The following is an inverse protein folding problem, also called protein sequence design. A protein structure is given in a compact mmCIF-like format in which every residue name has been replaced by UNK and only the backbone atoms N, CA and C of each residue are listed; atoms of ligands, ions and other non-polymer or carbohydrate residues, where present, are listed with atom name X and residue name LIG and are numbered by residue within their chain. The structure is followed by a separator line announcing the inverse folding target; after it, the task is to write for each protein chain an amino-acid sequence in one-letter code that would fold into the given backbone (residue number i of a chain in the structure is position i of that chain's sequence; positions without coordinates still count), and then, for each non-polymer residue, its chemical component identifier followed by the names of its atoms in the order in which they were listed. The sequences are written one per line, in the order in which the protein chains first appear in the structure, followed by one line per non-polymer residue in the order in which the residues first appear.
data_IF_356869336642
#
_entry.id   IF_356869336642
#
_cell.length_a   1.000
_cell.length_b   1.000
_cell.length_c   1.000
_cell.angle_alpha   90.00
_cell.angle_beta   90.00
_cell.angle_gamma   90.00
#
_symmetry.space_group_name_H-M   'P 1'
#
loop_
_entity.id
_entity.type
_entity.pdbx_description
1 polymer ?
#
# COMPACT_ATOMS: atom_id res chain seq x y z
N UNK A 1 -16.98 -6.59 7.25
CA UNK A 1 -18.42 -6.56 8.02
C UNK A 1 -19.74 -6.18 7.58
N UNK A 2 -20.24 -6.42 8.04
CA UNK A 2 -21.89 -6.14 7.81
C UNK A 2 -21.74 -4.88 9.02
N UNK A 3 -23.26 -3.93 9.16
CA UNK A 3 -23.87 -3.14 9.79
C UNK A 3 -23.99 -3.79 11.32
N UNK A 4 -24.69 -5.12 11.28
CA UNK A 4 -24.73 -5.23 12.01
C UNK A 4 -24.12 -6.10 13.14
N UNK A 5 -22.94 -6.85 12.33
CA UNK A 5 -21.82 -7.43 13.08
C UNK A 5 -20.60 -5.96 13.76
N UNK A 6 -20.56 -5.26 13.26
CA UNK A 6 -20.08 -3.66 13.21
C UNK A 6 -20.83 -3.01 14.56
N UNK A 7 -22.02 -3.18 14.41
CA UNK A 7 -23.13 -3.16 15.72
C UNK A 7 -23.15 -4.05 16.78
N UNK A 8 -22.87 -5.16 16.95
CA UNK A 8 -22.68 -6.21 17.96
C UNK A 8 -21.11 -5.30 18.41
N UNK A 9 -20.31 -5.69 17.63
CA UNK A 9 -18.92 -5.09 18.54
C UNK A 9 -19.00 -3.69 19.13
N UNK A 10 -19.56 -3.08 18.67
CA UNK A 10 -19.58 -1.49 19.28
C UNK A 10 -20.66 -1.50 20.35
N UNK A 11 -21.55 -2.24 20.06
CA UNK A 11 -22.75 -1.78 21.43
C UNK A 11 -23.63 -1.46 20.84
N UNK A 12 -23.43 -0.58 19.92
CA UNK A 12 -24.95 0.89 19.22
C UNK A 12 -25.31 -0.34 18.42
N UNK A 13 -27.07 0.19 18.27
CA UNK A 13 -27.63 -0.46 16.94
C UNK A 13 -27.42 0.20 15.61
N UNK A 14 -27.86 -0.80 15.03
CA UNK A 14 -27.41 -0.89 12.95
C UNK A 14 -27.39 0.38 12.85
N UNK A 15 -28.49 1.35 12.91
CA UNK A 15 -28.86 2.73 12.92
C UNK A 15 -27.85 3.35 13.13
N UNK A 16 -27.62 3.53 14.88
CA UNK A 16 -26.22 4.72 15.15
C UNK A 16 -25.06 4.46 14.48
N UNK A 17 -25.11 2.92 14.35
CA UNK A 17 -23.24 2.47 13.52
C UNK A 17 -23.18 3.40 12.18
N UNK A 18 -24.33 3.16 11.52
CA UNK A 18 -24.42 3.73 10.03
C UNK A 18 -24.36 5.17 9.90
N UNK A 19 -24.97 5.95 10.94
CA UNK A 19 -24.96 7.13 10.47
C UNK A 19 -23.51 7.79 11.48
N UNK A 20 -22.67 6.83 12.85
CA UNK A 20 -21.61 7.24 12.82
C UNK A 20 -20.55 7.10 11.54
N UNK A 21 -20.55 5.70 10.53
CA UNK A 21 -19.96 5.79 9.85
C UNK A 21 -19.76 6.78 8.40
N UNK A 22 -20.90 7.26 8.46
CA UNK A 22 -21.40 7.96 7.68
C UNK A 22 -20.77 9.68 7.83
N UNK A 23 -20.87 10.10 9.35
CA UNK A 23 -19.80 11.20 9.62
C UNK A 23 -18.69 11.58 9.59
N UNK A 24 -18.23 10.19 9.85
CA UNK A 24 -16.63 9.69 9.61
C UNK A 24 -15.91 10.07 8.33
N UNK A 25 -17.10 9.24 7.13
CA UNK A 25 -16.52 9.48 6.19
C UNK A 25 -16.80 11.34 5.70
N UNK A 26 -18.03 11.59 6.05
CA UNK A 26 -18.08 13.01 5.43
C UNK A 26 -16.34 13.94 6.67
N UNK A 27 -16.20 13.89 7.17
CA UNK A 27 -14.91 14.15 7.99
C UNK A 27 -13.86 13.75 7.14
N UNK A 28 -13.70 12.79 6.25
CA UNK A 28 -12.57 12.25 6.10
C UNK A 28 -12.07 11.31 6.49
N UNK A 29 -12.21 10.77 7.62
CA UNK A 29 -12.00 10.10 8.86
C UNK A 29 -11.96 8.69 8.00
N UNK A 30 -13.24 8.13 7.71
CA UNK A 30 -13.00 6.93 7.04
C UNK A 30 -13.39 7.04 5.38
N UNK A 31 -11.86 6.60 4.52
CA UNK A 31 -11.81 6.99 3.39
C UNK A 31 -11.74 5.82 2.29
N UNK A 32 -12.59 4.98 2.49
CA UNK A 32 -13.25 4.09 2.00
C UNK A 32 -13.62 2.85 1.97
N UNK A 33 -13.78 1.78 1.79
CA UNK A 33 -14.31 0.42 2.43
C UNK A 33 -13.70 -0.65 1.00
N UNK A 34 -12.90 -1.64 1.85
CA UNK A 34 -12.18 -2.69 1.07
C UNK A 34 -12.40 -3.50 1.28
N UNK A 35 -11.99 -4.83 0.50
CA UNK A 35 -11.54 -6.46 1.19
C UNK A 35 -10.03 -6.49 1.37
N UNK A 36 -9.64 -7.17 2.10
CA UNK A 36 -8.48 -7.59 2.26
C UNK A 36 -8.29 -8.97 1.68
N UNK A 37 -7.53 -9.18 0.15
CA UNK A 37 -7.30 -10.19 0.11
C UNK A 37 -5.32 -10.93 -0.13
N UNK A 38 -5.36 -12.04 0.43
CA UNK A 38 -4.29 -12.72 -0.47
C UNK A 38 -3.73 -12.76 -1.68
N UNK A 39 -2.39 -11.87 -1.90
CA UNK A 39 -2.38 -11.62 -3.37
C UNK A 39 -1.87 -13.22 -3.61
N UNK A 40 -1.26 -14.35 -2.80
CA UNK A 40 -1.03 -15.09 -2.91
C UNK A 40 -1.82 -16.08 -3.62
N UNK A 41 -3.31 -15.72 -3.31
CA UNK A 41 -4.36 -16.91 -4.19
C UNK A 41 -4.67 -16.55 -5.33
N UNK A 42 -4.34 -15.45 -6.12
CA UNK A 42 -3.83 -14.57 -6.97
C UNK A 42 -2.56 -14.93 -7.95
N UNK A 43 -1.58 -15.97 -7.11
CA UNK A 43 -0.15 -15.92 -7.99
C UNK A 43 1.06 -15.59 -7.35
N UNK A 44 0.53 -14.34 -6.67
CA UNK A 44 1.85 -13.55 -6.44
C UNK A 44 2.43 -13.98 -5.00
N UNK A 45 3.65 -14.70 -5.72
CA UNK A 45 4.24 -15.77 -4.44
C UNK A 45 5.33 -14.82 -4.14
N UNK A 46 5.85 -13.82 -4.22
CA UNK A 46 6.88 -12.93 -3.86
C UNK A 46 6.67 -11.31 -3.42
N UNK A 47 7.03 -11.40 -2.04
CA UNK A 47 6.82 -9.50 -2.39
C UNK A 47 8.43 -9.01 -2.04
N UNK A 48 8.27 -7.39 -2.90
CA UNK A 48 9.80 -7.09 -2.45
C UNK A 48 9.61 -5.46 -2.26
N UNK A 49 10.87 -5.05 -1.31
CA UNK A 49 10.73 -3.38 -1.29
C UNK A 49 12.08 -3.23 -1.74
N UNK A 50 11.31 -2.12 -2.93
CA UNK A 50 12.81 -1.33 -3.63
C UNK A 50 12.80 0.07 -2.98
N UNK A 51 14.15 0.41 -3.02
CA UNK A 51 14.41 1.95 -2.92
C UNK A 51 14.80 2.26 -3.81
N UNK A 52 14.35 3.51 -4.55
CA UNK A 52 14.59 3.79 -5.85
C UNK A 52 15.17 4.82 -6.44
N UNK A 53 16.54 5.32 -6.19
CA UNK A 53 17.52 6.67 -6.62
C UNK A 53 17.05 7.13 -8.24
N UNK A 54 16.03 8.02 -8.33
CA UNK A 54 16.55 8.70 -10.18
C UNK A 54 17.58 9.12 -9.90
N UNK A 55 18.04 9.05 -11.35
CA UNK A 55 19.20 9.85 -12.09
C UNK A 55 19.11 11.05 -12.11
N UNK A 56 20.04 11.57 -12.06
CA UNK A 56 19.41 13.32 -12.06
C UNK A 56 18.52 14.00 -12.89
N UNK A 57 17.71 14.74 -13.19
CA UNK A 57 16.89 14.91 -14.04
C UNK A 57 15.55 14.47 -14.61
N UNK A 58 15.75 12.61 -14.14
CA UNK A 58 14.60 11.13 -14.38
C UNK A 58 13.51 11.25 -13.19
N UNK A 59 13.41 12.44 -11.97
CA UNK A 59 12.64 12.02 -11.14
C UNK A 59 10.75 11.77 -11.51
N UNK A 60 10.87 12.78 -12.45
CA UNK A 60 9.15 12.98 -12.63
C UNK A 60 8.77 11.47 -13.82
N UNK A 61 9.81 11.00 -14.51
CA UNK A 61 10.04 9.93 -15.17
C UNK A 61 9.96 8.74 -14.60
N UNK A 62 10.56 8.19 -13.68
CA UNK A 62 10.91 7.22 -12.70
C UNK A 62 9.41 7.12 -12.04
N UNK A 63 8.83 8.40 -11.23
CA UNK A 63 7.58 8.47 -10.84
C UNK A 63 6.51 7.83 -11.74
N UNK A 64 6.11 8.14 -12.78
CA UNK A 64 5.34 7.81 -14.40
C UNK A 64 5.65 6.11 -14.59
N UNK A 65 7.03 6.07 -14.68
CA UNK A 65 6.85 4.51 -14.53
C UNK A 65 6.51 3.52 -13.50
N UNK A 66 6.68 4.33 -12.24
CA UNK A 66 6.47 3.29 -11.24
C UNK A 66 4.74 3.16 -11.24
N UNK A 67 3.86 4.51 -11.53
CA UNK A 67 2.37 4.73 -11.58
C UNK A 67 1.86 3.55 -12.14
N UNK A 68 2.47 3.40 -13.56
CA UNK A 68 2.23 2.70 -15.06
C UNK A 68 2.31 1.31 -14.57
N UNK A 69 3.19 0.24 -13.59
CA UNK A 69 3.29 -0.69 -13.28
C UNK A 69 2.26 -1.20 -12.42
N UNK A 70 1.53 -1.89 -12.62
CA UNK A 70 0.33 -2.20 -11.33
C UNK A 70 1.18 -3.17 -10.22
N UNK A 71 2.22 -3.74 -10.52
CA UNK A 71 2.90 -4.66 -9.37
C UNK A 71 3.66 -4.20 -8.75
N UNK A 72 3.35 -2.74 -9.01
CA UNK A 72 3.60 -1.92 -7.36
C UNK A 72 2.39 -1.06 -6.57
N UNK A 73 2.48 -1.93 -5.65
CA UNK A 73 1.31 -1.99 -4.88
C UNK A 73 1.10 -0.57 -3.54
N UNK A 74 2.51 0.00 -3.23
CA UNK A 74 2.44 0.92 -2.26
C UNK A 74 3.72 1.37 -3.03
N UNK A 75 4.00 2.78 -3.00
CA UNK A 75 5.00 3.25 -3.47
C UNK A 75 4.96 4.95 -2.56
N UNK A 76 6.10 5.42 -1.93
CA UNK A 76 6.07 6.68 -1.03
C UNK A 76 7.02 7.43 -1.64
N UNK A 77 7.43 8.60 -1.37
CA UNK A 77 8.05 9.50 -1.66
C UNK A 77 9.18 9.67 -0.09
N UNK A 78 10.23 10.12 -0.43
CA UNK A 78 10.96 10.05 0.96
C UNK A 78 11.92 10.87 0.90
N UNK A 79 12.05 11.94 2.43
CA UNK A 79 13.85 12.48 2.33
C UNK A 79 14.87 11.35 2.11
N UNK A 80 15.88 12.38 2.06
CA UNK A 80 17.06 11.17 2.18
C UNK A 80 17.70 11.35 0.36
N UNK A 81 18.55 10.49 0.44
CA UNK A 81 18.93 10.17 -1.03
C UNK A 81 18.18 9.33 -1.80
N UNK A 82 17.39 7.97 -1.41
CA UNK A 82 16.30 7.42 -1.94
C UNK A 82 15.52 8.12 -2.29
N UNK A 83 15.00 8.48 -2.65
CA UNK A 83 13.69 9.04 -3.39
C UNK A 83 12.14 8.52 -3.32
N UNK A 84 12.45 7.29 -3.62
CA UNK A 84 11.16 6.48 -3.85
C UNK A 84 11.17 5.31 -2.61
N UNK A 85 10.44 4.99 -1.79
CA UNK A 85 10.90 3.06 -1.88
C UNK A 85 9.19 3.02 -1.60
N UNK A 86 9.15 1.82 -2.62
CA UNK A 86 8.21 1.30 -3.07
C UNK A 86 8.30 -0.43 -2.49
N UNK A 87 6.80 -1.08 -2.85
CA UNK A 87 6.48 -2.46 -2.57
C UNK A 87 5.84 -2.95 -3.82
N UNK A 88 6.15 -4.28 -3.92
CA UNK A 88 5.81 -4.54 -5.95
C UNK A 88 5.12 -6.17 -4.77
N UNK A 89 4.35 -6.67 -5.82
CA UNK A 89 3.75 -8.00 -5.76
C UNK A 89 4.31 -8.32 -6.67
N UNK A 90 4.70 -9.52 -6.98
CA UNK A 90 5.04 -10.57 -8.26
C UNK A 90 5.24 -11.83 -8.11
N UNK A 91 4.75 -12.90 -9.44
CA UNK A 91 4.76 -14.10 -9.70
C UNK A 91 6.03 -15.03 -9.13
N UNK A 92 7.08 -14.00 -9.83
CA UNK A 92 8.38 -15.14 -10.26
C UNK A 92 9.66 -14.00 -9.30
N UNK A 93 10.79 -14.41 -9.63
CA UNK A 93 12.17 -13.76 -9.44
C UNK A 93 12.10 -13.16 -11.11
N UNK A 94 11.78 -13.89 -11.99
CA UNK A 94 12.02 -13.28 -13.24
C UNK A 94 11.12 -12.26 -13.85
N UNK A 95 10.12 -12.32 -13.10
CA UNK A 95 8.72 -11.14 -13.37
C UNK A 95 9.84 -9.94 -12.65
N UNK A 96 9.85 -10.06 -11.35
CA UNK A 96 10.51 -9.06 -10.84
C UNK A 96 11.44 -8.12 -11.14
N UNK A 97 12.43 -9.05 -11.66
CA UNK A 97 13.96 -8.60 -12.72
C UNK A 97 13.46 -8.18 -14.31
N UNK A 98 12.52 -8.43 -14.83
CA UNK A 98 11.78 -7.61 -16.15
C UNK A 98 11.64 -6.37 -15.34
N UNK A 99 10.26 -6.44 -14.39
CA UNK A 99 9.68 -4.74 -13.72
C UNK A 99 10.76 -3.96 -13.80
N UNK A 100 12.09 -4.31 -12.77
CA UNK A 100 12.93 -3.60 -12.20
C UNK A 100 13.82 -3.08 -13.06
N UNK A 101 13.87 -3.66 -14.41
CA UNK A 101 14.75 -3.58 -15.34
C UNK A 101 14.00 -2.09 -16.55
N UNK A 102 12.56 -2.25 -16.26
CA UNK A 102 12.41 -0.90 -16.71
C UNK A 102 12.78 0.25 -16.05
N UNK A 103 13.07 0.34 -14.33
CA UNK A 103 13.55 1.28 -13.69
C UNK A 103 14.66 1.56 -13.98
N UNK A 104 15.42 0.70 -13.48
CA UNK A 104 16.95 0.71 -13.44
C UNK A 104 16.94 1.81 -14.67
N UNK A 105 16.93 1.34 -15.79
CA UNK A 105 17.18 2.37 -16.98
C UNK A 105 17.24 4.12 -16.46
N UNK A 106 16.44 4.86 -15.60
CA UNK A 106 16.37 5.78 -15.25
C UNK A 106 16.52 6.24 -13.91
N UNK A 107 17.05 4.54 -12.92
CA UNK A 107 17.16 5.12 -11.61
C UNK A 107 18.22 3.77 -11.20
N UNK A 108 18.71 4.09 -9.83
CA UNK A 108 19.88 3.10 -9.31
C UNK A 108 18.43 2.38 -8.55
N UNK A 109 18.46 1.30 -8.35
CA UNK A 109 17.62 0.61 -7.17
C UNK A 109 18.41 -0.48 -6.24
N UNK A 110 17.63 -0.40 -5.15
CA UNK A 110 18.06 -1.48 -3.93
C UNK A 110 16.95 -2.33 -3.53
N UNK A 111 16.60 -3.16 -3.83
CA UNK A 111 15.66 -4.56 -3.66
C UNK A 111 15.84 -5.50 -2.71
N UNK A 112 14.99 -5.60 -1.60
CA UNK A 112 15.19 -6.38 -0.77
C UNK A 112 13.77 -7.17 -1.02
N UNK A 113 13.98 -8.79 -0.97
CA UNK A 113 12.63 -10.19 -0.85
C UNK A 113 12.19 -9.57 0.76
N UNK A 114 10.89 -9.87 0.75
CA UNK A 114 9.80 -9.87 1.90
C UNK A 114 10.30 -11.03 1.78
N UNK A 115 11.19 -12.08 3.47
CA UNK A 115 10.94 -12.97 3.51
C UNK A 115 9.56 -13.59 5.09
N UNK A 116 9.26 -12.61 6.11
CA UNK A 116 8.43 -12.76 6.46
C UNK A 116 7.87 -11.26 7.36
N UNK A 117 6.62 -10.87 7.58
CA UNK A 117 6.25 -9.66 8.21
C UNK A 117 5.64 -9.67 9.19
N UNK A 118 6.62 -9.65 10.54
CA UNK A 118 5.82 -10.04 11.90
C UNK A 118 4.65 -9.27 12.12
N UNK A 119 4.31 -7.70 11.70
CA UNK A 119 3.65 -6.40 11.57
C UNK A 119 3.06 -6.80 10.35
N UNK A 120 2.04 -6.76 9.99
CA UNK A 120 1.29 -6.85 8.62
C UNK A 120 0.93 -5.50 8.80
N UNK A 121 0.01 -4.96 7.57
CA UNK A 121 -0.28 -3.75 7.60
C UNK A 121 -1.13 -3.73 8.95
N UNK A 122 -1.29 -2.75 9.83
CA UNK A 122 -2.67 -2.42 10.46
C UNK A 122 -2.93 -0.74 10.76
N UNK A 123 -3.31 -0.58 11.60
CA UNK A 123 -3.56 0.89 11.99
C UNK A 123 -2.91 1.41 13.54
N UNK A 124 -2.33 2.75 12.67
CA UNK A 124 -1.71 2.85 14.79
C UNK A 124 -2.55 2.77 15.80
N UNK A 125 -2.38 3.03 16.80
CA UNK A 125 -3.47 3.05 17.81
C UNK A 125 -3.43 3.83 17.56
N UNK A 126 -5.18 3.97 18.23
CA UNK A 126 -6.57 5.03 17.71
C UNK A 126 -7.05 5.20 18.77
N UNK A 127 -6.66 6.64 19.18
CA UNK A 127 -8.04 7.53 20.64
C UNK A 127 -9.30 7.73 19.83
N UNK A 128 -9.67 9.00 20.55
CA UNK A 128 -10.32 9.82 20.31
C UNK A 128 -10.19 10.47 18.85
N UNK A 129 -11.04 10.96 17.84
CA UNK A 129 -10.79 11.34 16.84
C UNK A 129 -10.57 12.84 17.14
N UNK A 130 -9.13 13.26 16.68
CA UNK A 130 -9.21 14.57 16.85
C UNK A 130 -9.93 15.74 16.04
N UNK A 131 -10.24 16.79 16.36
CA UNK A 131 -10.80 17.77 16.02
C UNK A 131 -10.39 18.67 14.57
#
# INVERSE_FOLDING_TARGET
RSLKALAQVSGLSAPSVGERLRRLEERGVLRGYTVNVDPRAFGYQLQAIVRIRPLPGQLQEVERQIIAIPEFTECDKVTGEDCFIARLHVRSMEQLDTLLDRINVLAETNTAIIKKSPVKRRLPPMGPVQP
#
